data_IF_175452285039
#
_entry.id   IF_175452285039
#
_cell.length_a   1.000
_cell.length_b   1.000
_cell.length_c   1.000
_cell.angle_alpha   90.00
_cell.angle_beta   90.00
_cell.angle_gamma   90.00
#
_symmetry.space_group_name_H-M   'P 1'
#
loop_
_entity.id
_entity.type
_entity.pdbx_description
1 polymer ?
#
# COMPACT_ATOMS: atom_id res chain seq x y z
N UNK A 1 -16.50 7.67 -6.66
CA UNK A 1 -14.51 8.24 -6.81
C UNK A 1 -13.82 6.55 -7.15
N UNK A 2 -13.43 6.35 -8.71
CA UNK A 2 -12.75 5.62 -8.84
C UNK A 2 -11.30 5.43 -8.77
N UNK A 3 -10.48 4.17 -7.81
CA UNK A 3 -9.72 3.98 -6.96
C UNK A 3 -8.85 2.48 -7.57
N UNK A 4 -7.60 2.57 -8.76
CA UNK A 4 -7.08 1.23 -9.07
C UNK A 4 -6.01 0.63 -7.88
N UNK A 5 -5.94 -0.30 -7.54
CA UNK A 5 -4.83 -0.70 -6.64
C UNK A 5 -4.37 -1.88 -7.58
N UNK A 6 -2.54 -0.87 -7.52
CA UNK A 6 -1.82 -2.00 -8.48
C UNK A 6 -1.19 -3.00 -7.48
N UNK A 7 -0.97 -4.44 -7.80
CA UNK A 7 -0.47 -5.07 -7.08
C UNK A 7 -1.18 -5.46 -5.87
N UNK A 8 -1.68 -6.39 -5.99
CA UNK A 8 -2.74 -7.04 -4.98
C UNK A 8 -2.22 -8.21 -4.34
N UNK A 9 -0.74 -8.08 -3.82
CA UNK A 9 0.15 -8.47 -2.75
C UNK A 9 -0.82 -8.75 -1.46
N UNK A 10 -0.31 -8.52 -0.53
CA UNK A 10 -1.30 -8.66 1.12
C UNK A 10 -1.38 -7.04 1.36
N UNK A 11 -0.62 -5.71 1.26
CA UNK A 11 -0.83 -4.64 1.13
C UNK A 11 -1.85 -4.48 0.81
N UNK A 12 -1.62 -4.29 -0.75
CA UNK A 12 -2.69 -4.06 -2.00
C UNK A 12 -4.04 -4.41 -1.53
N UNK A 13 -3.95 -6.28 -1.19
CA UNK A 13 -5.35 -6.50 -0.50
C UNK A 13 -6.15 -5.68 0.81
N UNK A 14 -5.68 -5.44 1.17
CA UNK A 14 -5.75 -4.53 2.39
C UNK A 14 -6.79 -3.41 2.28
N UNK A 15 -5.76 -2.89 1.04
CA UNK A 15 -6.64 -1.10 0.66
C UNK A 15 -8.09 -1.67 -0.25
N UNK A 16 -7.53 -2.47 -1.36
CA UNK A 16 -8.64 -2.82 -2.36
C UNK A 16 -9.65 -3.48 -1.72
N UNK A 17 -9.87 -4.27 -0.37
CA UNK A 17 -10.67 -5.12 -0.16
C UNK A 17 -11.92 -3.84 0.86
N UNK A 18 -10.67 -2.90 1.53
CA UNK A 18 -11.80 -1.90 2.51
C UNK A 18 -12.38 -1.10 1.76
N UNK A 19 -11.53 -0.24 0.62
CA UNK A 19 -12.10 0.94 -0.29
C UNK A 19 -13.53 0.11 -0.83
N UNK A 20 -13.25 -1.15 -1.39
CA UNK A 20 -14.83 -1.84 -1.96
C UNK A 20 -15.85 -1.68 -1.53
N UNK A 21 -15.81 -1.36 -0.03
CA UNK A 21 -16.90 -1.63 1.07
C UNK A 21 -17.90 -0.14 1.21
N UNK A 22 -17.21 0.64 0.76
CA UNK A 22 -17.56 2.21 0.61
C UNK A 22 -18.43 2.15 -0.84
N UNK A 23 -19.88 2.69 -0.46
CA UNK A 23 -20.63 2.74 -1.76
C UNK A 23 -20.39 3.70 -2.81
N UNK A 24 -20.02 4.70 -2.85
CA UNK A 24 -19.70 5.84 -3.38
C UNK A 24 -17.76 5.77 -3.88
N UNK A 25 -17.19 4.24 -3.78
CA UNK A 25 -15.91 4.54 -4.17
C UNK A 25 -15.80 2.58 -5.19
N UNK A 26 -15.98 3.24 -6.44
CA UNK A 26 -15.23 1.96 -7.56
C UNK A 26 -14.07 1.61 -7.76
N UNK A 27 -13.84 0.31 -7.00
CA UNK A 27 -12.28 -0.10 -6.90
C UNK A 27 -12.19 -1.29 -8.14
N UNK A 28 -10.45 -0.86 -8.83
CA UNK A 28 -10.28 -1.91 -9.53
C UNK A 28 -8.95 -2.55 -9.15
N UNK A 29 -8.89 -3.99 -8.74
CA UNK A 29 -7.61 -4.64 -8.43
C UNK A 29 -6.99 -5.17 -9.22
N UNK A 30 -5.68 -4.83 -9.70
CA UNK A 30 -4.82 -5.09 -10.68
C UNK A 30 -3.26 -6.15 -10.37
N UNK A 31 -3.31 -7.40 -10.32
CA UNK A 31 -2.93 -8.72 -10.14
C UNK A 31 -2.22 -9.16 -11.16
N UNK A 32 -1.13 -9.65 -11.47
CA UNK A 32 -0.52 -10.77 -12.44
C UNK A 32 -0.57 -11.85 -12.03
N UNK A 33 -1.66 -12.15 -10.92
CA UNK A 33 -1.90 -13.93 -10.14
C UNK A 33 -3.08 -13.92 -10.74
N UNK A 34 -3.28 -14.45 -11.93
CA UNK A 34 -4.24 -15.15 -12.24
C UNK A 34 -5.73 -16.17 -11.44
N UNK A 35 -4.30 -16.35 -10.68
CA UNK A 35 -5.16 -17.52 -9.66
C UNK A 35 -6.22 -16.34 -8.30
N UNK A 36 -5.57 -15.38 -7.81
CA UNK A 36 -5.71 -14.35 -7.23
C UNK A 36 -6.47 -13.74 -7.76
N UNK A 37 -6.55 -13.03 -9.06
CA UNK A 37 -7.57 -12.47 -9.84
C UNK A 37 -8.97 -13.23 -9.99
N UNK A 38 -9.25 -14.74 -10.32
CA UNK A 38 -10.30 -15.26 -10.27
C UNK A 38 -10.81 -15.53 -9.16
N UNK A 39 -10.10 -15.67 -7.94
CA UNK A 39 -10.49 -16.01 -6.39
C UNK A 39 -11.59 -15.14 -6.34
N UNK A 40 -10.53 -13.37 -6.25
CA UNK A 40 -11.08 -12.15 -5.87
C UNK A 40 -12.54 -12.08 -6.24
N UNK A 41 -12.64 -12.33 -7.69
CA UNK A 41 -14.12 -12.23 -8.98
C UNK A 41 -14.97 -12.88 -8.49
N UNK A 42 -14.63 -14.47 -8.37
CA UNK A 42 -16.06 -15.49 -8.12
C UNK A 42 -16.00 -15.39 -6.35
N UNK A 43 -15.49 -14.82 -5.34
CA UNK A 43 -15.86 -15.30 -3.92
C UNK A 43 -15.43 -13.93 -3.07
N UNK A 44 -15.21 -12.74 -3.86
CA UNK A 44 -14.39 -11.67 -3.37
C UNK A 44 -13.28 -11.65 -2.35
N UNK A 45 -12.45 -10.63 -2.20
CA UNK A 45 -11.27 -10.81 -1.05
C UNK A 45 -11.55 -10.78 0.41
N UNK A 46 -11.54 -12.20 0.98
CA UNK A 46 -11.45 -12.12 2.50
C UNK A 46 -10.46 -11.80 3.23
N UNK A 47 -10.81 -10.54 4.03
CA UNK A 47 -9.74 -10.46 5.18
C UNK A 47 -10.33 -10.92 6.16
N UNK A 48 -8.97 -11.32 7.12
CA UNK A 48 -9.36 -11.67 8.63
C UNK A 48 -8.51 -11.20 9.43
N UNK A 49 -8.56 -11.57 10.64
CA UNK A 49 -7.41 -11.26 11.73
C UNK A 49 -8.10 -9.86 12.28
N UNK A 50 -7.36 -8.71 12.47
CA UNK A 50 -7.62 -7.35 12.61
C UNK A 50 -8.92 -6.79 12.21
N UNK A 51 -9.63 -7.63 11.25
CA UNK A 51 -11.28 -7.65 10.73
C UNK A 51 -11.53 -8.91 9.91
N UNK A 52 -12.81 -9.12 9.91
CA UNK A 52 -13.59 -10.17 9.17
C UNK A 52 -14.25 -9.61 8.17
N UNK A 53 -13.65 -9.06 7.11
CA UNK A 53 -14.76 -8.53 5.63
C UNK A 53 -14.56 -9.30 4.95
N UNK A 54 -15.54 -9.03 3.86
CA UNK A 54 -15.29 -9.60 2.57
C UNK A 54 -15.61 -8.54 1.64
N UNK A 55 -14.57 -7.52 0.96
CA UNK A 55 -14.90 -6.58 -0.27
C UNK A 55 -14.78 -7.44 -1.61
N UNK A 56 -15.23 -6.29 -2.14
CA UNK A 56 -15.89 -6.94 -4.13
C UNK A 56 -15.10 -6.15 -5.02
N UNK A 57 -13.80 -5.88 -4.82
CA UNK A 57 -13.11 -5.22 -5.52
C UNK A 57 -13.20 -5.59 -6.99
N UNK A 58 -13.47 -5.33 -8.50
CA UNK A 58 -12.90 -5.65 -9.78
C UNK A 58 -11.87 -5.67 -10.03
N UNK A 59 -11.80 -7.45 -10.00
CA UNK A 59 -10.22 -7.60 -10.13
C UNK A 59 -9.69 -8.37 -12.11
N UNK A 60 -8.52 -7.72 -12.20
CA UNK A 60 -7.86 -7.60 -13.62
C UNK A 60 -6.60 -8.32 -13.65
N UNK A 61 -6.28 -8.84 -14.22
CA UNK A 61 -4.70 -9.35 -14.81
C UNK A 61 -4.52 -8.60 -16.13
N UNK A 62 -5.20 -7.88 -16.67
CA UNK A 62 -4.91 -7.07 -17.87
C UNK A 62 -4.94 -5.39 -17.56
N UNK A 63 -3.90 -4.94 -17.85
CA UNK A 63 -4.08 -3.39 -17.48
C UNK A 63 -4.72 -2.27 -18.22
N UNK A 64 -5.16 -3.20 -19.56
CA UNK A 64 -5.96 -2.59 -20.30
C UNK A 64 -7.32 -2.58 -20.06
N UNK A 65 -7.97 -3.54 -18.44
CA UNK A 65 -9.20 -3.74 -18.12
C UNK A 65 -9.65 -2.11 -17.78
N UNK A 66 -8.34 -1.48 -17.27
CA UNK A 66 -8.52 -0.90 -15.69
C UNK A 66 -8.97 0.26 -16.92
N UNK A 67 -10.03 0.91 -15.99
CA UNK A 67 -10.84 2.50 -16.62
C UNK A 67 -9.55 4.02 -16.29
N UNK A 68 -10.40 4.69 -16.72
CA UNK A 68 -10.06 6.20 -15.93
C UNK A 68 -9.98 6.44 -14.41
N UNK A 69 -9.17 6.52 -13.81
CA UNK A 69 -9.23 6.29 -12.12
C UNK A 69 -9.16 8.05 -11.86
N UNK A 70 -9.63 8.25 -11.04
CA UNK A 70 -9.02 9.45 -10.18
C UNK A 70 -7.85 8.92 -8.92
N UNK A 71 -8.02 8.05 -8.75
CA UNK A 71 -6.60 7.42 -8.30
C UNK A 71 -5.95 6.23 -8.05
N UNK A 72 -4.45 5.98 -7.97
CA UNK A 72 -3.88 4.52 -8.56
C UNK A 72 -3.51 4.51 -6.70
N UNK A 73 -2.89 3.18 -6.13
CA UNK A 73 -2.31 3.03 -5.11
C UNK A 73 -1.81 1.71 -5.96
N UNK A 74 -0.05 2.13 -5.49
CA UNK A 74 1.09 1.36 -6.23
C UNK A 74 1.26 0.09 -5.09
N UNK A 75 0.94 -0.73 -4.62
CA UNK A 75 1.60 -1.68 -3.28
C UNK A 75 2.30 -2.75 -3.80
N UNK A 76 3.03 -3.01 -5.14
CA UNK A 76 3.97 -4.22 -5.66
C UNK A 76 5.07 -4.37 -4.52
N UNK A 77 5.81 -5.17 -4.77
CA UNK A 77 7.33 -5.05 -4.38
C UNK A 77 7.99 -4.15 -5.08
N UNK A 78 8.83 -3.42 -4.46
CA UNK A 78 9.89 -2.50 -5.36
C UNK A 78 10.69 -2.85 -6.62
N UNK A 79 10.66 -3.49 -7.39
CA UNK A 79 11.25 -4.63 -8.00
C UNK A 79 10.35 -4.35 -9.53
N UNK A 80 8.99 -4.35 -9.16
CA UNK A 80 8.00 -4.32 -10.12
C UNK A 80 7.10 -3.15 -10.25
N UNK A 81 7.75 -2.15 -9.44
CA UNK A 81 6.86 -0.56 -9.47
C UNK A 81 7.57 -0.35 -11.53
N UNK A 82 8.51 0.01 -11.72
CA UNK A 82 8.39 0.35 -13.19
C UNK A 82 7.21 -0.28 -14.28
N UNK A 83 7.70 -1.78 -14.48
CA UNK A 83 6.84 -2.86 -14.90
C UNK A 83 4.96 -2.69 -15.31
N UNK A 84 5.03 -2.43 -13.55
CA UNK A 84 3.70 -2.20 -13.12
C UNK A 84 2.89 -0.58 -14.04
N UNK A 85 3.72 0.78 -13.24
CA UNK A 85 3.38 1.73 -13.57
C UNK A 85 3.25 1.64 -15.10
N UNK A 86 4.13 1.61 -15.99
CA UNK A 86 4.14 1.63 -16.96
C UNK A 86 3.33 0.97 -17.89
N UNK A 87 2.63 -0.41 -17.34
CA UNK A 87 1.31 -0.82 -17.88
C UNK A 87 0.07 -0.32 -17.72
N UNK A 88 -0.27 0.19 -16.43
CA UNK A 88 -1.35 1.13 -16.00
C UNK A 88 -1.24 2.28 -15.86
N UNK A 89 -0.43 3.28 -16.36
CA UNK A 89 -0.50 4.65 -16.39
C UNK A 89 -1.64 5.28 -17.13
N UNK A 90 -1.75 4.74 -18.09
CA UNK A 90 -3.60 4.99 -19.37
C UNK A 90 -4.50 5.26 -18.07
N UNK A 91 -4.35 4.69 -16.94
CA UNK A 91 -5.76 4.97 -16.33
C UNK A 91 -5.73 6.11 -15.52
N UNK A 92 -4.36 6.88 -15.22
CA UNK A 92 -4.54 8.20 -14.41
C UNK A 92 -4.04 9.11 -15.00
N UNK A 93 -4.19 9.29 -16.04
CA UNK A 93 -3.81 10.58 -17.17
C UNK A 93 -4.19 11.78 -16.44
N UNK A 94 -5.79 11.80 -15.97
CA UNK A 94 -6.32 12.69 -14.78
C UNK A 94 -6.11 12.86 -13.54
N UNK A 95 -5.39 11.82 -12.98
CA UNK A 95 -5.67 10.76 -12.13
C UNK A 95 -4.11 11.23 -11.21
N UNK A 96 -4.35 10.70 -9.49
CA UNK A 96 -3.39 11.02 -8.67
C UNK A 96 -2.57 9.44 -8.07
N UNK A 97 -1.46 9.20 -8.45
CA UNK A 97 -0.43 7.97 -7.94
C UNK A 97 -0.27 7.64 -6.58
N UNK A 98 -0.86 7.38 -5.83
CA UNK A 98 -0.04 7.01 -4.55
C UNK A 98 0.28 5.66 -4.89
N UNK A 99 2.22 5.90 -4.05
CA UNK A 99 2.88 4.73 -3.48
C UNK A 99 2.64 4.54 -1.90
N UNK A 100 2.68 3.29 -1.56
CA UNK A 100 2.71 2.82 -0.53
C UNK A 100 3.49 1.87 0.15
N UNK A 101 4.81 1.28 -0.80
CA UNK A 101 5.63 0.56 -0.67
C UNK A 101 6.59 1.00 0.51
N UNK A 102 7.20 -0.02 0.26
CA UNK A 102 8.78 -0.11 1.59
C UNK A 102 9.36 0.72 0.60
N UNK A 103 10.31 1.26 1.53
CA UNK A 103 11.93 1.81 1.02
C UNK A 103 11.36 3.24 0.50
N UNK A 104 12.44 3.83 -0.41
CA UNK A 104 12.49 5.00 -0.91
C UNK A 104 12.83 4.99 -2.98
N UNK A 105 12.49 5.78 -3.43
CA UNK A 105 12.56 5.77 -4.69
C UNK A 105 11.73 5.47 -5.45
N UNK A 106 10.41 4.99 -4.72
CA UNK A 106 8.87 4.50 -5.74
C UNK A 106 8.63 5.67 -6.44
N UNK A 107 8.70 6.39 -5.99
CA UNK A 107 8.22 8.09 -6.16
C UNK A 107 8.98 8.26 -7.80
N UNK A 108 10.30 8.56 -7.24
CA UNK A 108 11.48 8.71 -8.35
C UNK A 108 10.58 7.21 -9.56
N UNK A 109 10.30 6.44 -9.81
CA UNK A 109 10.35 5.46 -10.64
C UNK A 109 8.52 5.66 -11.23
N UNK A 110 7.79 6.02 -10.30
CA UNK A 110 6.34 6.24 -10.71
C UNK A 110 6.33 7.58 -11.61
N UNK A 111 7.26 8.46 -11.22
CA UNK A 111 7.03 10.34 -11.69
C UNK A 111 7.01 10.36 -13.35
N UNK A 112 8.27 9.35 -14.01
CA UNK A 112 8.12 9.58 -15.18
C UNK A 112 7.41 8.92 -16.21
N UNK A 113 5.99 8.12 -15.24
CA UNK A 113 4.65 7.33 -16.55
C UNK A 113 4.09 8.26 -16.33
N UNK A 114 3.66 8.94 -14.56
CA UNK A 114 2.61 9.79 -14.43
C UNK A 114 2.94 11.22 -13.78
N UNK A 115 1.49 12.43 -14.45
CA UNK A 115 2.03 13.80 -14.19
C UNK A 115 1.99 13.77 -12.31
N UNK A 116 1.22 13.26 -11.34
CA UNK A 116 0.96 13.97 -10.35
C UNK A 116 0.64 12.51 -9.18
N UNK A 117 2.12 12.56 -8.35
CA UNK A 117 2.81 11.40 -7.43
C UNK A 117 2.08 11.57 -5.99
N UNK A 118 1.48 11.09 -5.39
CA UNK A 118 1.39 10.95 -3.92
C UNK A 118 2.36 10.22 -3.08
N UNK A 119 2.76 11.09 -2.31
CA UNK A 119 4.18 10.30 -1.68
C UNK A 119 3.53 9.37 -0.37
N UNK A 120 3.80 8.35 -0.10
CA UNK A 120 3.15 7.44 0.87
C UNK A 120 4.01 6.14 2.00
N UNK A 121 3.76 5.98 3.16
CA UNK A 121 4.50 5.43 3.79
C UNK A 121 3.19 4.76 4.64
N UNK A 122 2.74 3.29 4.44
CA UNK A 122 1.87 2.95 5.34
C UNK A 122 2.35 1.41 6.44
N UNK A 123 2.01 1.29 7.63
CA UNK A 123 2.10 0.28 8.65
C UNK A 123 1.56 -1.09 8.75
N UNK A 124 -0.15 -0.84 8.00
CA UNK A 124 -1.13 -1.94 7.80
C UNK A 124 0.69 -3.49 7.35
N UNK A 125 -0.04 -4.53 8.17
CA UNK A 125 0.59 -5.39 7.76
C UNK A 125 -0.19 -6.63 7.90
N UNK A 126 0.39 -7.40 6.79
CA UNK A 126 -0.80 -8.71 6.71
C UNK A 126 -0.17 -9.80 5.97
N UNK A 127 -0.69 -11.04 5.79
CA UNK A 127 0.26 -12.42 4.92
C UNK A 127 -1.24 -12.96 3.90
N UNK A 128 -0.64 -13.21 2.23
CA UNK A 128 -1.37 -14.09 1.79
C UNK A 128 -1.52 -15.06 2.08
N UNK A 129 -2.66 -15.54 2.83
CA UNK A 129 -3.17 -16.52 2.98
C UNK A 129 -3.39 -18.09 1.70
N UNK A 130 -3.89 -17.26 0.29
CA UNK A 130 -4.05 -17.99 -0.60
C UNK A 130 -4.80 -17.09 -2.07
N UNK A 131 -5.36 -17.44 -2.81
CA UNK A 131 -5.85 -16.84 -3.86
C UNK A 131 -7.45 -16.02 -2.94
N UNK A 132 -7.50 -14.66 -2.86
CA UNK A 132 -8.28 -14.23 -2.53
C UNK A 132 -8.19 -13.74 -1.14
N UNK A 133 -7.56 -14.54 0.00
CA UNK A 133 -7.56 -14.91 1.61
C UNK A 133 -6.61 -14.07 2.03
N UNK A 134 -6.61 -12.99 2.54
CA UNK A 134 -5.44 -12.18 3.05
C UNK A 134 -5.68 -12.10 4.76
N UNK A 135 -4.60 -12.23 5.64
CA UNK A 135 -4.91 -12.25 7.22
C UNK A 135 -4.21 -11.09 7.47
N UNK A 136 -5.29 -10.12 8.01
CA UNK A 136 -4.80 -8.68 8.42
C UNK A 136 -3.87 -8.48 9.62
N UNK A 137 -3.14 -8.67 9.97
CA UNK A 137 -2.02 -8.53 11.44
C UNK A 137 -1.81 -7.41 12.22
N UNK A 138 -2.08 -6.50 11.42
CA UNK A 138 -1.52 -5.09 12.37
C UNK A 138 -2.56 -4.04 11.47
N UNK A 139 -3.31 -3.48 12.25
CA UNK A 139 -4.06 -2.02 11.40
C UNK A 139 -3.32 -0.68 11.61
N UNK A 140 -2.00 -0.69 10.55
CA UNK A 140 -1.31 0.24 11.45
C UNK A 140 -1.35 1.87 10.40
N UNK A 141 -1.41 2.56 10.88
CA UNK A 141 -1.20 4.11 10.00
C UNK A 141 -0.89 4.27 8.38
N UNK A 142 -1.11 4.87 7.98
CA UNK A 142 -0.75 5.34 6.83
C UNK A 142 -0.42 6.88 6.43
N UNK A 143 0.65 7.52 6.11
CA UNK A 143 0.79 9.02 5.90
C UNK A 143 0.97 9.09 4.56
N UNK A 144 0.19 9.77 4.16
CA UNK A 144 0.61 10.64 2.39
C UNK A 144 0.47 12.00 2.24
N UNK A 145 1.34 12.50 1.01
CA UNK A 145 1.89 13.69 1.24
C UNK A 145 2.21 13.83 -0.41
N UNK A 146 2.12 14.50 -0.38
CA UNK A 146 2.18 15.43 -2.15
C UNK A 146 3.76 15.28 -2.68
N UNK A 147 4.09 14.75 -3.68
CA UNK A 147 5.73 14.40 -4.38
C UNK A 147 6.03 15.83 -4.76
N UNK A 148 5.55 16.63 -5.29
CA UNK A 148 5.71 17.96 -5.56
C UNK A 148 4.88 18.39 -5.60
N UNK A 149 5.12 20.10 -6.36
CA UNK A 149 3.73 20.88 -6.38
C UNK A 149 2.65 20.75 -7.15
N UNK A 150 2.83 19.65 -8.39
CA UNK A 150 1.49 18.91 -9.16
C UNK A 150 0.41 18.60 -8.58
N UNK A 151 0.86 18.09 -7.29
CA UNK A 151 -0.17 17.20 -6.30
C UNK A 151 -0.48 17.92 -5.34
N UNK A 152 -1.89 18.56 -5.67
CA UNK A 152 -2.41 19.60 -4.16
C UNK A 152 -2.41 18.94 -2.63
N UNK A 153 -2.76 19.36 -1.89
CA UNK A 153 -2.62 18.45 -0.81
C UNK A 153 -4.50 18.50 -0.45
N UNK A 154 -5.34 18.94 -1.27
CA UNK A 154 -6.61 18.69 -1.14
C UNK A 154 -6.95 17.22 -1.90
N UNK A 155 -6.24 16.85 -2.82
CA UNK A 155 -6.51 15.07 -3.61
C UNK A 155 -5.63 14.45 -2.91
N UNK A 156 -4.24 14.46 -1.90
CA UNK A 156 -4.08 13.81 -1.17
C UNK A 156 -5.34 13.53 -0.03
N UNK A 157 -5.52 14.59 0.69
CA UNK A 157 -6.88 14.39 1.58
C UNK A 157 -7.55 13.52 1.01
N UNK A 158 -8.37 13.86 0.00
CA UNK A 158 -9.11 13.33 -0.58
C UNK A 158 -8.99 11.79 -0.50
N UNK A 159 -7.96 11.57 -0.91
CA UNK A 159 -7.70 9.79 -0.88
C UNK A 159 -7.14 9.38 0.58
N UNK A 160 -6.65 10.21 1.28
CA UNK A 160 -6.85 9.57 3.15
C UNK A 160 -8.27 9.42 3.84
N UNK A 161 -9.59 10.21 3.42
CA UNK A 161 -10.09 10.12 3.62
C UNK A 161 -11.12 9.13 3.03
N UNK A 162 -10.97 8.68 1.73
CA UNK A 162 -11.48 7.32 1.40
C UNK A 162 -10.83 6.09 2.58
N UNK A 163 -9.32 6.52 2.58
CA UNK A 163 -8.99 5.24 3.36
C UNK A 163 -9.48 5.50 4.76
N UNK A 164 -9.88 6.62 5.56
CA UNK A 164 -10.16 6.63 6.74
C UNK A 164 -11.58 5.88 6.93
N UNK A 165 -12.50 6.10 6.29
CA UNK A 165 -14.17 6.02 5.89
C UNK A 165 -14.52 4.26 6.02
N UNK A 166 -13.27 3.82 5.04
CA UNK A 166 -12.79 2.27 4.67
C UNK A 166 -12.01 1.58 6.00
N UNK A 167 -12.36 1.79 7.48
CA UNK A 167 -11.56 1.80 8.26
C UNK A 167 -9.90 1.24 8.10
N UNK A 168 -9.67 2.35 7.46
CA UNK A 168 -7.98 2.01 7.45
C UNK A 168 -7.58 3.48 8.18
N UNK A 169 -6.39 3.49 9.17
CA UNK A 169 -6.38 4.85 9.87
C UNK A 169 -5.24 5.76 8.21
N UNK A 170 -5.84 7.08 8.22
CA UNK A 170 -4.72 7.61 7.46
C UNK A 170 -4.90 8.87 6.99
N UNK A 171 -3.55 9.50 7.12
CA UNK A 171 -3.40 11.36 7.71
C UNK A 171 -2.83 11.30 6.42
N UNK A 172 -2.95 12.69 5.47
CA UNK A 172 -2.81 13.85 4.50
C UNK A 172 -1.82 14.49 5.26
N UNK A 173 -0.63 15.30 4.84
CA UNK A 173 0.71 15.77 5.50
C UNK A 173 0.83 16.60 4.14
N UNK A 174 1.50 17.63 4.44
CA UNK A 174 2.04 18.92 3.40
C UNK A 174 3.46 17.89 3.22
N UNK A 175 3.85 17.31 3.90
CA UNK A 175 5.29 16.66 3.48
C UNK A 175 5.73 15.04 4.43
N UNK A 176 5.45 14.22 3.57
CA UNK A 176 5.29 12.74 4.12
C UNK A 176 6.62 12.57 4.35
N UNK A 177 8.01 12.86 3.86
CA UNK A 177 9.35 12.29 3.77
C UNK A 177 10.11 12.07 5.10
N UNK A 178 9.32 12.83 6.00
CA UNK A 178 9.88 12.34 7.49
C UNK A 178 9.10 11.06 8.08
N UNK A 179 8.27 10.79 7.56
CA UNK A 179 7.67 9.50 8.03
C UNK A 179 8.34 8.70 7.45
N UNK A 180 8.72 8.40 6.22
CA UNK A 180 9.66 7.59 4.97
C UNK A 180 10.26 7.37 5.86
N UNK A 181 11.45 8.20 5.93
CA UNK A 181 12.59 8.03 6.44
C UNK A 181 12.99 7.16 7.66
N UNK A 182 11.67 7.22 9.13
CA UNK A 182 11.33 7.16 9.97
C UNK A 182 11.13 5.88 9.96
N UNK A 183 10.12 5.08 8.50
CA UNK A 183 9.84 3.88 8.61
C UNK A 183 11.20 3.09 7.95
N UNK A 184 12.00 3.88 7.50
CA UNK A 184 13.19 3.43 6.56
C UNK A 184 14.41 2.94 7.91
N UNK A 185 14.35 3.74 8.70
CA UNK A 185 15.24 3.76 9.72
C UNK A 185 14.75 2.46 10.65
N UNK A 186 13.46 2.28 10.81
CA UNK A 186 12.85 1.44 12.06
C UNK A 186 13.32 0.03 10.97
N UNK A 187 13.21 -0.25 9.48
CA UNK A 187 12.98 -0.80 9.47
C UNK A 187 14.15 -1.76 8.75
N UNK A 188 15.29 -0.90 8.80
CA UNK A 188 17.00 -1.17 8.21
C UNK A 188 17.56 -1.21 9.82
N UNK A 189 17.07 -1.10 10.85
CA UNK A 189 17.48 -1.21 12.58
C UNK A 189 16.85 -2.60 12.83
N UNK A 190 15.77 -3.27 12.57
CA UNK A 190 15.54 -3.96 13.23
C UNK A 190 14.85 -5.28 12.10
N UNK A 191 15.02 -5.50 11.18
CA UNK A 191 14.53 -6.20 10.17
C UNK A 191 16.09 -7.17 10.09
N UNK A 192 17.27 -7.20 9.76
CA UNK A 192 18.03 -7.73 9.89
C UNK A 192 18.14 -8.76 11.00
N UNK A 193 18.06 -7.97 11.92
CA UNK A 193 18.44 -8.63 13.58
C UNK A 193 17.14 -9.96 13.69
N UNK A 194 15.88 -9.91 13.19
CA UNK A 194 14.82 -10.31 13.12
C UNK A 194 14.89 -11.45 12.57
N UNK A 195 15.48 -11.05 11.21
CA UNK A 195 16.09 -12.35 10.43
C UNK A 195 17.21 -12.88 10.83
N UNK A 196 18.23 -12.66 11.27
CA UNK A 196 19.25 -13.27 11.99
C UNK A 196 19.21 -14.30 12.94
N UNK A 197 17.97 -13.58 14.23
CA UNK A 197 17.93 -14.48 15.67
C UNK A 197 16.59 -15.28 15.27
N UNK A 198 16.10 -15.00 14.07
CA UNK A 198 14.49 -15.69 13.96
C UNK A 198 13.22 -15.00 15.41
N UNK A 199 13.78 -14.04 15.63
CA UNK A 199 12.94 -13.32 16.70
C UNK A 199 12.03 -12.33 16.02
N UNK A 200 10.59 -12.15 16.85
CA UNK A 200 9.83 -10.95 16.76
C UNK A 200 10.34 -9.59 16.76
N UNK A 201 9.89 -8.28 16.12
CA UNK A 201 10.13 -6.98 16.52
C UNK A 201 10.08 -6.82 18.40
N UNK A 202 9.27 -7.27 19.00
CA UNK A 202 8.53 -7.51 20.45
C UNK A 202 9.95 -7.93 21.08
N UNK A 203 10.02 -9.42 20.56
CA UNK A 203 11.33 -10.31 21.28
C UNK A 203 12.68 -9.44 21.05
N UNK A 204 12.80 -8.94 19.91
CA UNK A 204 14.35 -8.19 20.09
C UNK A 204 13.88 -7.18 20.92
N UNK A 205 13.35 -6.80 21.02
CA UNK A 205 12.96 -5.15 22.08
C UNK A 205 13.34 -5.73 23.65
N UNK A 206 12.45 -6.50 24.25
CA UNK A 206 12.55 -7.72 25.22
C UNK A 206 14.08 -7.96 25.67
N UNK A 207 15.06 -7.83 24.76
CA UNK A 207 16.18 -8.70 25.25
C UNK A 207 17.24 -7.36 24.97
N UNK A 208 18.00 -7.07 26.55
CA UNK A 208 18.90 -5.65 26.13
C UNK A 208 19.90 -5.44 26.03
N UNK A 209 20.25 -6.70 25.49
CA UNK A 209 21.60 -6.97 24.32
C UNK A 209 21.15 -6.73 22.99
N UNK A 210 20.13 -7.21 22.40
CA UNK A 210 19.55 -6.62 21.37
C UNK A 210 19.06 -5.53 21.09
N UNK A 211 18.49 -5.00 22.31
CA UNK A 211 17.67 -3.81 21.63
C UNK A 211 18.85 -2.60 22.41
N UNK A 212 19.97 -3.10 22.79
CA UNK A 212 21.13 -1.84 22.45
C UNK A 212 21.54 -1.90 21.31
N UNK A 213 21.97 -3.07 20.61
CA UNK A 213 22.05 -2.99 19.07
C UNK A 213 21.17 -2.30 18.32
N UNK A 214 20.17 -2.47 18.05
CA UNK A 214 18.87 -1.55 17.32
C UNK A 214 19.13 -0.30 17.71
N UNK A 215 19.30 0.55 19.29
CA UNK A 215 19.75 1.74 19.50
C UNK A 215 20.61 1.79 18.78
N UNK A 216 21.56 1.73 18.97
CA UNK A 216 23.09 2.29 18.81
C UNK A 216 23.28 1.91 16.89
N UNK A 217 22.19 1.13 16.07
CA UNK A 217 21.65 1.42 14.36
C UNK A 217 21.22 2.54 14.22
N UNK A 218 20.31 3.37 15.04
CA UNK A 218 19.49 4.74 14.87
C UNK A 218 20.44 5.59 14.78
N UNK A 219 21.02 5.76 15.92
CA UNK A 219 22.00 6.93 16.26
C UNK A 219 22.89 7.03 15.34
#
# INVERSE_FOLDING_TARGET
>A
VKIAVVGCGAVGSLFAANLSLLDDVEVWAFDLNELHVAAINRDGLRLTGADDVVGRPRATSDANDIPACDFGIVATKAMHTEPAIAATAHAFADGYVATVQNGLGNEETIAPHVERVIRGTTFPAGKLLGPGQVQWDVKGDTTLGPYDERTPLAEVERLADACRRAGMPATAVEDARGSQWRKVIFNASTNPIGALTGLTHGQVCERPDLRALVTGLVD
#
